data_IF_578356285231
#
_entry.id   IF_578356285231
#
_cell.length_a   1.000
_cell.length_b   1.000
_cell.length_c   1.000
_cell.angle_alpha   90.00
_cell.angle_beta   90.00
_cell.angle_gamma   90.00
#
_symmetry.space_group_name_H-M   'P 1'
#
loop_
_entity.id
_entity.type
_entity.pdbx_description
1 polymer ?
#
# COMPACT_ATOMS: atom_id res chain seq x y z
N UNK A 1 19.88 -55.55 86.33
CA UNK A 1 19.07 -56.20 85.33
C UNK A 1 18.60 -56.10 83.96
N UNK A 2 19.53 -56.54 83.08
CA UNK A 2 19.60 -57.83 82.89
C UNK A 2 20.19 -57.99 81.26
N UNK A 3 21.66 -58.79 81.39
CA UNK A 3 21.73 -59.35 80.20
C UNK A 3 20.92 -60.28 79.39
N UNK A 4 20.99 -60.33 77.96
CA UNK A 4 22.16 -61.37 76.94
C UNK A 4 21.20 -61.35 75.62
N UNK A 5 21.81 -60.78 74.23
CA UNK A 5 22.39 -61.63 73.56
C UNK A 5 21.60 -62.46 72.90
N UNK A 6 21.43 -62.29 71.34
CA UNK A 6 21.28 -63.21 70.37
C UNK A 6 21.63 -62.62 68.91
N UNK A 7 22.17 -63.20 67.77
CA UNK A 7 22.50 -62.19 67.09
C UNK A 7 22.00 -62.99 65.16
N UNK A 8 22.91 -62.69 64.09
CA UNK A 8 22.68 -63.24 63.06
C UNK A 8 22.14 -62.28 62.01
N UNK A 9 22.66 -62.00 60.67
CA UNK A 9 22.37 -61.47 59.55
C UNK A 9 21.42 -60.95 59.04
N UNK A 10 22.08 -60.37 57.77
CA UNK A 10 21.57 -59.86 56.33
C UNK A 10 20.58 -59.01 56.03
N UNK A 11 20.89 -57.80 55.66
CA UNK A 11 20.10 -57.28 54.58
C UNK A 11 21.29 -56.06 54.11
N UNK A 12 21.21 -55.70 52.60
CA UNK A 12 21.73 -54.17 52.14
C UNK A 12 21.17 -53.08 52.73
N UNK A 13 22.36 -51.74 52.64
CA UNK A 13 22.10 -51.22 51.29
C UNK A 13 23.22 -49.72 51.76
N UNK A 14 23.57 -49.33 50.32
CA UNK A 14 25.08 -48.53 50.28
C UNK A 14 24.60 -47.50 49.52
N UNK A 15 24.50 -46.06 50.04
CA UNK A 15 23.69 -45.05 48.83
C UNK A 15 25.00 -44.32 49.62
N UNK A 16 26.02 -43.63 48.33
CA UNK A 16 27.27 -42.94 48.30
C UNK A 16 25.72 -42.23 47.14
N UNK A 17 25.37 -40.97 47.20
CA UNK A 17 24.82 -40.06 46.23
C UNK A 17 26.40 -39.22 45.74
N UNK A 18 26.30 -39.18 44.08
CA UNK A 18 27.26 -38.87 43.23
C UNK A 18 26.58 -38.19 41.80
N UNK A 19 26.71 -37.60 41.65
CA UNK A 19 26.13 -37.10 40.18
C UNK A 19 25.05 -36.80 39.70
N UNK A 20 24.48 -35.40 39.62
CA UNK A 20 24.01 -34.63 38.95
C UNK A 20 24.19 -32.88 38.37
N UNK A 21 24.39 -33.28 37.09
CA UNK A 21 24.98 -32.40 36.31
C UNK A 21 23.85 -31.19 35.89
N UNK A 22 24.19 -29.94 36.71
CA UNK A 22 22.83 -28.82 36.01
C UNK A 22 23.78 -28.08 35.18
N UNK A 23 22.18 -27.40 34.61
CA UNK A 23 22.88 -26.34 33.73
C UNK A 23 22.91 -25.32 34.07
N UNK A 24 22.64 -25.06 35.52
CA UNK A 24 22.91 -23.59 36.28
C UNK A 24 24.81 -23.99 36.46
N UNK A 25 25.42 -24.82 36.65
CA UNK A 25 26.70 -24.82 36.97
C UNK A 25 27.58 -24.77 35.61
N UNK A 26 27.34 -25.03 34.58
CA UNK A 26 27.25 -24.65 33.21
C UNK A 26 27.74 -23.20 32.96
N UNK A 27 26.50 -22.46 33.07
CA UNK A 27 26.62 -21.20 32.82
C UNK A 27 27.18 -20.46 33.45
N UNK A 28 27.68 -20.91 34.92
CA UNK A 28 28.38 -19.91 35.73
C UNK A 28 30.32 -20.73 35.56
N UNK A 29 30.15 -21.81 35.26
CA UNK A 29 31.72 -22.11 34.50
C UNK A 29 31.64 -20.95 33.43
N UNK A 30 30.97 -20.94 32.07
CA UNK A 30 31.33 -20.16 30.95
C UNK A 30 31.50 -18.73 31.49
N UNK A 31 30.60 -18.23 32.48
CA UNK A 31 30.59 -16.56 32.66
C UNK A 31 32.36 -16.83 33.54
N UNK A 32 32.85 -17.64 34.29
CA UNK A 32 34.31 -17.54 34.94
C UNK A 32 35.07 -17.51 33.72
N UNK A 33 34.97 -18.52 32.84
CA UNK A 33 35.86 -18.77 31.85
C UNK A 33 35.89 -17.75 30.88
N UNK A 34 34.90 -16.88 30.31
CA UNK A 34 34.78 -15.48 30.01
C UNK A 34 35.36 -14.52 30.81
N UNK A 35 35.58 -14.19 32.31
CA UNK A 35 35.97 -13.53 33.10
C UNK A 35 37.18 -13.56 33.06
N UNK A 36 38.02 -15.13 33.24
CA UNK A 36 39.26 -15.05 32.51
C UNK A 36 39.68 -14.70 31.70
N UNK A 37 39.04 -14.84 30.67
CA UNK A 37 39.70 -14.14 29.34
C UNK A 37 39.96 -12.67 29.25
N UNK A 38 38.96 -12.15 29.64
CA UNK A 38 38.94 -10.87 30.22
C UNK A 38 40.16 -10.34 30.68
N UNK A 39 40.39 -10.71 31.75
CA UNK A 39 41.52 -10.61 32.96
C UNK A 39 42.99 -10.79 32.09
N UNK A 40 42.86 -12.05 31.29
CA UNK A 40 43.98 -12.27 30.24
C UNK A 40 44.45 -10.90 29.25
N UNK A 41 43.27 -10.79 28.95
CA UNK A 41 43.02 -9.79 27.73
C UNK A 41 43.46 -8.16 28.90
N UNK A 42 43.05 -7.89 29.50
CA UNK A 42 43.85 -6.21 30.37
C UNK A 42 44.94 -6.77 30.63
N UNK A 43 45.46 -7.87 31.58
CA UNK A 43 46.69 -8.16 31.44
C UNK A 43 47.99 -7.97 30.39
N UNK A 44 47.39 -8.38 29.02
CA UNK A 44 48.11 -8.23 27.85
C UNK A 44 48.16 -6.80 26.90
N UNK A 45 47.16 -6.33 27.42
CA UNK A 45 46.86 -4.96 27.30
C UNK A 45 47.75 -3.71 28.33
N UNK A 46 47.78 -4.11 29.25
CA UNK A 46 48.78 -3.45 30.75
C UNK A 46 50.24 -3.66 30.16
N UNK A 47 50.68 -4.80 29.68
CA UNK A 47 51.98 -5.46 29.72
C UNK A 47 52.35 -4.98 27.93
N UNK A 48 51.45 -4.62 27.20
CA UNK A 48 51.97 -4.04 26.19
C UNK A 48 51.98 -2.32 26.64
N UNK A 49 51.47 -1.68 27.29
CA UNK A 49 51.82 -0.03 27.59
C UNK A 49 52.92 -0.17 28.68
N UNK A 50 53.58 -1.27 29.01
CA UNK A 50 54.83 -0.68 29.77
C UNK A 50 56.23 -0.76 29.13
N UNK A 51 56.29 -0.71 27.95
CA UNK A 51 57.34 -0.86 27.36
C UNK A 51 57.55 0.37 26.29
N UNK A 52 57.92 1.77 26.70
CA UNK A 52 57.70 3.15 26.00
C UNK A 52 59.60 3.52 25.96
N UNK A 53 59.47 4.51 24.47
CA UNK A 53 58.89 5.04 23.49
C UNK A 53 59.58 4.87 22.30
N UNK A 54 58.67 4.58 20.83
CA UNK A 54 58.78 4.35 19.72
C UNK A 54 57.84 5.34 19.08
N UNK A 55 57.77 6.58 18.51
CA UNK A 55 57.00 7.07 17.30
C UNK A 55 55.44 7.01 17.29
N UNK A 56 54.95 8.64 16.87
CA UNK A 56 53.06 8.66 17.00
C UNK A 56 52.75 7.74 15.71
N UNK A 57 52.92 6.52 15.51
CA UNK A 57 52.06 6.29 14.14
C UNK A 57 51.02 5.00 14.65
N UNK A 58 50.60 4.35 16.17
CA UNK A 58 50.24 2.61 16.21
C UNK A 58 48.48 3.60 15.93
N UNK A 59 48.59 4.40 16.63
CA UNK A 59 47.06 5.18 16.81
C UNK A 59 46.08 5.50 15.48
N UNK A 60 46.81 6.10 14.62
CA UNK A 60 46.00 6.38 13.70
C UNK A 60 45.70 4.88 12.62
N UNK A 61 46.37 3.98 12.79
CA UNK A 61 46.32 2.93 12.31
C UNK A 61 45.29 1.56 12.65
N UNK A 62 45.56 1.94 14.18
CA UNK A 62 44.43 1.03 14.99
C UNK A 62 42.92 1.58 14.75
N UNK A 63 42.90 3.29 14.10
CA UNK A 63 41.67 3.65 14.28
C UNK A 63 41.17 3.23 12.96
N UNK A 64 41.37 3.12 11.61
CA UNK A 64 41.59 2.98 10.67
C UNK A 64 41.00 1.47 10.13
N UNK A 65 41.88 0.46 10.94
CA UNK A 65 41.40 -1.02 11.73
C UNK A 65 39.94 -1.54 11.86
N UNK A 66 39.89 -0.53 12.82
CA UNK A 66 38.91 -0.52 13.86
C UNK A 66 37.77 0.24 12.98
N UNK A 67 37.40 1.24 12.17
CA UNK A 67 36.37 1.70 11.33
C UNK A 67 35.99 0.75 10.09
N UNK A 68 37.36 0.04 9.66
CA UNK A 68 36.96 -1.01 8.68
C UNK A 68 36.12 -2.34 9.33
N UNK A 69 36.43 -2.59 10.72
CA UNK A 69 36.17 -3.50 11.04
C UNK A 69 34.69 -3.69 11.73
N UNK A 70 34.14 -2.12 12.13
CA UNK A 70 32.90 -1.44 12.17
C UNK A 70 31.58 -1.75 10.56
N UNK A 71 32.70 -1.00 9.77
CA UNK A 71 32.25 -0.92 8.51
C UNK A 71 31.51 -2.50 8.42
N UNK A 72 32.47 -3.48 7.93
CA UNK A 72 32.00 -5.05 8.07
C UNK A 72 30.98 -5.64 9.12
N UNK A 73 31.05 -5.72 10.14
CA UNK A 73 30.32 -5.65 11.23
C UNK A 73 28.83 -5.17 10.54
N UNK A 74 28.93 -3.92 10.17
CA UNK A 74 27.69 -3.44 9.92
C UNK A 74 27.14 -3.85 8.44
N UNK A 75 27.66 -4.29 7.94
CA UNK A 75 27.52 -5.49 6.35
C UNK A 75 26.86 -6.29 6.63
N UNK A 76 27.54 -7.04 7.56
CA UNK A 76 26.74 -8.52 7.94
C UNK A 76 25.97 -8.79 8.47
N UNK A 77 25.63 -7.68 9.64
CA UNK A 77 24.44 -7.21 10.01
C UNK A 77 23.07 -7.00 9.14
N UNK A 78 23.56 -5.98 8.23
CA UNK A 78 22.55 -5.79 7.48
C UNK A 78 22.24 -7.26 6.20
N UNK A 79 23.42 -7.66 5.86
CA UNK A 79 22.92 -9.12 5.24
C UNK A 79 22.30 -10.27 6.10
N UNK A 80 22.64 -10.46 7.04
CA UNK A 80 22.00 -11.28 7.94
C UNK A 80 20.21 -10.65 8.22
N UNK A 81 19.76 -9.20 8.29
CA UNK A 81 18.47 -8.94 8.30
C UNK A 81 17.64 -9.21 6.87
N UNK A 82 18.48 -9.62 5.69
CA UNK A 82 17.70 -9.93 4.19
C UNK A 82 16.86 -11.07 4.79
N UNK A 83 16.20 -12.01 5.67
CA UNK A 83 15.58 -12.59 5.83
C UNK A 83 13.84 -12.26 6.32
N UNK A 84 13.19 -11.88 5.06
CA UNK A 84 11.73 -11.85 4.63
C UNK A 84 11.00 -11.37 5.64
N UNK A 85 10.90 -11.05 7.00
CA UNK A 85 9.81 -10.56 7.91
C UNK A 85 9.71 -9.31 8.10
N UNK A 86 11.10 -8.56 8.62
CA UNK A 86 11.48 -7.25 9.28
C UNK A 86 11.70 -6.17 8.57
N UNK A 87 12.09 -6.36 7.45
CA UNK A 87 12.39 -5.62 6.70
C UNK A 87 11.38 -4.12 5.83
N UNK A 88 9.92 -4.81 6.11
CA UNK A 88 8.92 -3.90 5.52
C UNK A 88 8.75 -2.53 6.67
N UNK A 89 9.02 -3.37 8.02
CA UNK A 89 9.01 -2.09 9.27
C UNK A 89 10.38 -1.28 9.39
N UNK A 90 11.16 -1.94 9.01
CA UNK A 90 12.14 -1.33 8.98
C UNK A 90 12.49 -0.15 8.10
N UNK A 91 12.00 -0.36 7.20
CA UNK A 91 12.27 0.30 5.83
C UNK A 91 11.06 1.29 5.76
N UNK A 92 9.87 1.15 6.53
CA UNK A 92 9.03 1.88 6.66
C UNK A 92 9.56 3.34 7.60
N UNK A 93 10.07 2.96 8.64
CA UNK A 93 10.77 3.47 9.67
C UNK A 93 11.64 4.79 9.02
N UNK A 94 12.62 3.99 7.98
CA UNK A 94 13.67 4.76 7.38
C UNK A 94 13.45 5.36 6.73
N UNK A 95 11.85 4.97 5.92
CA UNK A 95 11.25 6.48 4.74
C UNK A 95 10.89 7.33 5.97
N UNK A 96 10.30 7.57 6.95
CA UNK A 96 9.50 8.28 7.96
C UNK A 96 10.75 9.39 8.57
N UNK A 97 11.61 8.31 8.59
CA UNK A 97 12.95 9.34 9.34
C UNK A 97 13.51 10.16 8.48
N UNK A 98 13.29 9.72 7.11
CA UNK A 98 13.94 10.22 5.77
C UNK A 98 12.90 11.38 5.10
N UNK A 99 11.59 11.51 5.29
CA UNK A 99 10.87 12.27 5.40
C UNK A 99 10.75 13.28 6.96
N UNK A 100 10.76 13.33 7.85
CA UNK A 100 11.01 13.98 8.73
C UNK A 100 12.51 15.16 8.11
N UNK A 101 13.15 14.17 8.42
CA UNK A 101 14.45 14.92 7.70
C UNK A 101 14.65 16.08 6.63
N UNK A 102 13.51 15.58 5.71
CA UNK A 102 13.28 16.88 4.53
C UNK A 102 12.37 17.66 5.31
N UNK A 103 11.77 17.46 6.13
CA UNK A 103 10.72 18.51 6.55
C UNK A 103 9.03 18.26 6.04
N UNK A 104 8.98 16.91 4.82
CA UNK A 104 8.12 16.56 4.62
C UNK A 104 6.83 16.21 5.54
N UNK A 105 5.81 16.75 5.57
CA UNK A 105 4.56 16.38 6.04
C UNK A 105 4.28 14.94 6.19
N UNK A 106 3.49 13.65 6.83
CA UNK A 106 3.31 12.35 6.71
C UNK A 106 1.94 12.10 7.61
N UNK A 107 1.03 11.14 7.31
CA UNK A 107 0.45 10.50 8.08
C UNK A 107 0.16 9.39 7.70
N UNK A 108 0.00 8.42 8.93
CA UNK A 108 -0.55 7.09 8.95
C UNK A 108 -1.62 6.80 8.75
N UNK A 109 -2.21 6.73 7.64
CA UNK A 109 -3.43 5.59 7.44
C UNK A 109 -3.83 4.61 8.16
N UNK A 110 -5.28 4.46 8.84
CA UNK A 110 -6.00 3.73 9.43
C UNK A 110 -5.67 2.38 8.98
N UNK A 111 -6.20 2.55 7.47
CA UNK A 111 -5.89 1.16 6.74
C UNK A 111 -5.58 1.59 5.36
N UNK A 112 -6.15 2.18 4.19
CA UNK A 112 -5.27 1.76 3.38
C UNK A 112 -4.90 3.31 2.78
N UNK A 113 -4.09 3.70 2.14
CA UNK A 113 -3.60 4.78 2.31
C UNK A 113 -4.20 5.84 1.27
N UNK A 114 -5.02 4.93 -0.47
CA UNK A 114 -5.49 6.03 -1.20
C UNK A 114 -6.96 6.46 -0.58
N UNK A 115 -7.78 5.42 0.47
CA UNK A 115 -8.72 6.18 1.17
C UNK A 115 -8.43 7.22 1.58
N UNK A 116 -7.77 7.24 2.41
CA UNK A 116 -7.22 8.47 3.36
C UNK A 116 -6.73 9.73 2.51
N UNK A 117 -6.29 9.58 1.37
CA UNK A 117 -5.93 10.57 0.32
C UNK A 117 -7.16 10.90 -0.22
N UNK A 118 -8.02 10.01 -0.55
CA UNK A 118 -9.36 10.59 -0.90
C UNK A 118 -10.50 11.48 -0.22
N UNK A 119 -10.11 10.94 1.32
CA UNK A 119 -10.58 12.09 2.19
C UNK A 119 -10.38 13.07 2.53
N UNK A 120 -8.36 13.05 2.61
CA UNK A 120 -8.37 14.04 2.67
C UNK A 120 -8.61 15.17 1.40
N UNK A 121 -8.67 14.68 -0.18
CA UNK A 121 -9.06 15.59 -0.89
C UNK A 121 -10.09 16.26 -0.66
N UNK A 122 -11.65 15.31 -0.49
CA UNK A 122 -12.71 15.78 -0.28
C UNK A 122 -12.95 16.45 1.08
N UNK A 123 -11.97 16.51 1.84
CA UNK A 123 -11.76 17.88 3.15
C UNK A 123 -10.93 19.02 2.65
N UNK A 124 -10.50 18.92 1.61
CA UNK A 124 -10.11 20.23 1.29
C UNK A 124 -8.83 20.41 1.51
N UNK A 125 -7.69 19.47 2.57
CA UNK A 125 -6.85 19.45 2.75
C UNK A 125 -5.53 19.49 1.72
N UNK A 126 -5.73 18.61 0.33
CA UNK A 126 -5.12 18.67 -0.42
C UNK A 126 -5.93 19.00 -1.91
N UNK A 127 -5.18 19.12 -2.94
CA UNK A 127 -5.57 19.47 -4.27
C UNK A 127 -6.03 18.16 -4.98
N UNK A 128 -4.86 17.27 -5.01
CA UNK A 128 -5.13 15.80 -5.60
C UNK A 128 -4.25 14.71 -4.66
N UNK A 129 -4.44 13.60 -5.42
CA UNK A 129 -3.39 12.27 -4.68
C UNK A 129 -2.48 11.66 -5.91
N UNK A 130 -1.31 11.49 -5.60
CA UNK A 130 -0.25 11.32 -6.67
C UNK A 130 -0.41 9.72 -6.45
N UNK A 131 -0.87 8.53 -7.59
CA UNK A 131 -0.85 7.27 -7.91
C UNK A 131 -0.88 6.53 -8.53
N UNK A 132 -0.54 5.77 -9.08
CA UNK A 132 -0.70 4.91 -10.20
C UNK A 132 -1.46 3.85 -10.29
N UNK A 133 -1.87 3.93 -9.18
CA UNK A 133 -3.21 2.43 -9.04
C UNK A 133 -4.58 3.20 -9.64
N UNK A 134 -5.94 2.48 -9.44
CA UNK A 134 -6.68 2.48 -10.02
C UNK A 134 -7.64 2.52 -9.21
N UNK A 135 -7.54 1.82 -8.02
CA UNK A 135 -8.66 1.71 -6.51
C UNK A 135 -8.56 3.16 -6.19
N UNK A 136 -8.17 4.47 -6.44
CA UNK A 136 -7.96 5.37 -5.65
C UNK A 136 -9.25 6.11 -6.50
N UNK A 137 -10.10 5.67 -7.70
CA UNK A 137 -11.49 6.23 -8.00
C UNK A 137 -12.19 5.58 -7.61
N UNK A 138 -12.04 4.20 -6.70
CA UNK A 138 -13.22 3.57 -5.74
C UNK A 138 -13.37 4.00 -4.80
N UNK A 139 -12.13 5.14 -3.72
CA UNK A 139 -13.01 5.74 -2.94
C UNK A 139 -12.88 6.76 -3.32
N UNK A 140 -12.94 7.77 -4.40
CA UNK A 140 -13.77 8.87 -5.07
C UNK A 140 -15.26 9.47 -4.23
N UNK A 141 -14.71 9.63 -3.47
CA UNK A 141 -16.36 10.42 -2.79
C UNK A 141 -16.36 11.40 -3.17
N UNK A 142 -15.93 12.51 -4.02
CA UNK A 142 -16.01 14.10 -4.22
C UNK A 142 -15.46 13.93 -5.93
N UNK A 143 -16.21 14.69 -6.31
CA UNK A 143 -15.80 15.37 -7.76
C UNK A 143 -15.09 16.00 -7.96
N UNK A 144 -14.22 16.53 -7.05
CA UNK A 144 -13.12 17.02 -7.39
C UNK A 144 -11.72 16.26 -7.04
N UNK A 145 -12.20 14.97 -7.45
CA UNK A 145 -10.95 14.32 -6.78
C UNK A 145 -9.90 13.89 -8.23
N UNK A 146 -8.58 14.85 -8.16
CA UNK A 146 -7.74 14.32 -9.08
C UNK A 146 -6.45 13.78 -8.33
N UNK A 147 -6.28 12.53 -9.79
CA UNK A 147 -5.25 11.60 -9.45
C UNK A 147 -4.14 11.94 -10.98
N UNK A 148 -2.89 11.75 -10.29
CA UNK A 148 -1.90 12.37 -10.75
C UNK A 148 -1.01 10.70 -11.45
N UNK A 149 -0.86 10.55 -12.21
CA UNK A 149 -0.66 9.38 -12.87
C UNK A 149 0.85 9.50 -13.38
N UNK A 150 2.08 8.25 -13.71
CA UNK A 150 3.68 8.47 -13.69
C UNK A 150 4.13 9.80 -13.78
N UNK A 151 4.07 10.07 -12.28
CA UNK A 151 5.02 11.33 -11.88
C UNK A 151 6.46 11.32 -12.01
N UNK A 152 6.35 9.93 -11.61
CA UNK A 152 8.08 9.74 -11.59
C UNK A 152 8.94 9.02 -12.77
N UNK A 153 7.70 9.06 -13.69
CA UNK A 153 8.54 8.34 -14.44
C UNK A 153 9.11 9.29 -15.85
N UNK A 154 10.19 9.44 -16.18
CA UNK A 154 11.43 10.27 -17.18
C UNK A 154 10.90 9.90 -18.61
N UNK A 155 10.21 9.13 -18.97
CA UNK A 155 9.98 8.95 -20.08
C UNK A 155 8.57 9.25 -20.82
N UNK A 156 7.79 9.57 -19.81
CA UNK A 156 6.46 10.21 -20.23
C UNK A 156 5.82 11.75 -19.50
N UNK A 157 5.02 11.82 -20.25
CA UNK A 157 4.14 13.11 -19.00
C UNK A 157 3.33 12.58 -17.98
N UNK A 158 3.30 13.74 -16.86
CA UNK A 158 2.15 13.35 -16.27
C UNK A 158 1.25 13.16 -16.19
N UNK A 159 0.45 12.50 -16.31
CA UNK A 159 -1.27 12.18 -16.64
C UNK A 159 -1.92 12.89 -15.59
N UNK A 160 -3.15 13.65 -15.67
CA UNK A 160 -3.86 14.19 -14.80
C UNK A 160 -5.46 13.42 -15.20
N UNK A 161 -5.63 12.78 -13.69
CA UNK A 161 -7.24 12.48 -14.50
C UNK A 161 -7.77 13.23 -13.04
N UNK A 162 -9.08 13.43 -13.83
CA UNK A 162 -10.41 14.07 -12.54
C UNK A 162 -11.21 13.46 -12.47
N UNK A 163 -12.27 13.02 -11.34
CA UNK A 163 -12.81 12.32 -11.28
C UNK A 163 -14.37 13.33 -11.87
N UNK A 164 -14.46 14.63 -12.11
CA UNK A 164 -15.45 15.27 -13.03
C UNK A 164 -15.80 15.19 -14.23
N UNK A 165 -14.22 14.87 -14.92
CA UNK A 165 -13.97 14.72 -16.22
C UNK A 165 -14.23 13.08 -16.47
N UNK A 166 -14.40 12.22 -15.59
CA UNK A 166 -14.48 10.95 -16.09
C UNK A 166 -16.28 11.00 -16.13
N UNK A 167 -16.87 11.47 -15.30
CA UNK A 167 -18.39 11.40 -14.85
C UNK A 167 -18.52 12.34 -16.19
N UNK A 168 -18.20 13.22 -16.85
CA UNK A 168 -18.48 13.84 -17.97
C UNK A 168 -18.47 13.54 -19.28
N UNK A 169 -17.49 12.62 -19.58
CA UNK A 169 -17.35 11.99 -20.85
C UNK A 169 -18.03 10.19 -20.54
N UNK A 170 -17.49 9.77 -19.55
CA UNK A 170 -17.94 8.21 -19.25
C UNK A 170 -19.18 7.94 -19.17
N UNK A 171 -20.29 9.00 -18.11
CA UNK A 171 -21.39 9.23 -17.33
C UNK A 171 -21.26 7.98 -16.27
N UNK A 172 -19.81 7.46 -15.74
CA UNK A 172 -19.63 6.94 -14.63
C UNK A 172 -19.60 7.37 -13.67
N UNK A 173 -20.41 6.48 -12.07
CA UNK A 173 -20.14 7.41 -10.94
C UNK A 173 -19.01 6.78 -10.27
N UNK A 174 -18.96 7.02 -8.56
CA UNK A 174 -18.33 6.01 -8.16
C UNK A 174 -19.28 4.86 -7.78
N UNK A 175 -20.13 4.75 -7.79
CA UNK A 175 -21.47 3.57 -7.56
C UNK A 175 -20.81 2.71 -8.99
N UNK A 176 -20.80 3.55 -10.19
CA UNK A 176 -20.79 2.50 -11.26
C UNK A 176 -19.57 2.15 -11.28
N UNK A 177 -18.04 2.72 -10.73
CA UNK A 177 -16.77 2.18 -11.02
C UNK A 177 -16.85 1.01 -9.70
N UNK A 178 -17.43 1.04 -8.70
CA UNK A 178 -17.68 0.00 -7.53
C UNK A 178 -18.07 -1.17 -8.30
N UNK A 179 -19.39 -0.84 -9.16
CA UNK A 179 -20.08 -2.00 -9.37
C UNK A 179 -18.96 -2.88 -10.65
N UNK A 180 -18.25 -2.07 -11.13
CA UNK A 180 -17.36 -2.44 -12.61
C UNK A 180 -16.02 -3.36 -11.57
N UNK A 181 -15.73 -2.61 -10.10
CA UNK A 181 -14.54 -3.54 -9.71
C UNK A 181 -14.77 -4.99 -9.04
N UNK A 182 -16.32 -4.33 -8.79
CA UNK A 182 -17.01 -5.94 -8.76
C UNK A 182 -16.75 -7.05 -9.56
N UNK A 183 -16.77 -6.86 -10.77
CA UNK A 183 -16.84 -7.57 -12.13
C UNK A 183 -15.39 -7.99 -12.61
N UNK A 184 -14.95 -7.03 -12.66
CA UNK A 184 -13.43 -6.80 -13.24
C UNK A 184 -12.57 -7.55 -12.65
N UNK A 185 -12.43 -7.22 -10.58
CA UNK A 185 -11.70 -7.68 -10.14
C UNK A 185 -10.53 -6.47 -9.67
N UNK A 186 -10.72 -5.76 -8.53
CA UNK A 186 -9.77 -5.22 -7.57
C UNK A 186 -8.87 -5.99 -6.75
N UNK A 187 -8.11 -5.17 -5.86
CA UNK A 187 -7.41 -5.73 -4.43
C UNK A 187 -8.55 -6.58 -3.54
N UNK A 188 -9.67 -5.57 -3.52
CA UNK A 188 -10.61 -6.76 -2.38
C UNK A 188 -11.50 -7.86 -3.41
N UNK A 189 -11.68 -7.97 -4.14
CA UNK A 189 -12.14 -9.17 -5.20
C UNK A 189 -11.03 -9.66 -5.96
N UNK A 190 -11.46 -10.63 -6.54
CA UNK A 190 -11.09 -11.48 -8.00
C UNK A 190 -11.98 -10.85 -9.37
N UNK A 191 -13.32 -10.63 -9.18
CA UNK A 191 -14.22 -10.56 -9.82
C UNK A 191 -15.05 -11.56 -10.73
N UNK A 192 -15.46 -11.67 -11.72
CA UNK A 192 -16.13 -12.58 -12.49
C UNK A 192 -15.22 -13.19 -13.60
N UNK A 193 -14.64 -14.31 -13.57
CA UNK A 193 -14.14 -14.50 -14.48
C UNK A 193 -14.83 -14.71 -15.93
N UNK A 194 -13.48 -14.47 -16.90
CA UNK A 194 -14.12 -14.03 -18.48
C UNK A 194 -14.88 -12.70 -18.53
N UNK A 195 -15.21 -12.03 -17.95
CA UNK A 195 -15.86 -10.59 -17.50
C UNK A 195 -14.68 -10.22 -18.02
N UNK A 196 -14.40 -9.27 -19.44
CA UNK A 196 -13.39 -8.04 -19.42
C UNK A 196 -14.00 -6.50 -19.40
N UNK A 197 -13.24 -5.78 -19.90
CA UNK A 197 -14.00 -4.06 -19.63
C UNK A 197 -15.35 -3.74 -20.57
N UNK A 198 -15.33 -4.47 -21.92
CA UNK A 198 -16.27 -4.52 -22.98
C UNK A 198 -17.78 -4.78 -22.25
N UNK A 199 -17.63 -6.18 -21.59
CA UNK A 199 -18.87 -6.80 -21.19
C UNK A 199 -19.20 -6.44 -19.79
N UNK A 200 -18.71 -5.75 -18.98
CA UNK A 200 -18.76 -5.32 -17.65
C UNK A 200 -19.23 -3.86 -17.95
N UNK A 201 -19.26 -3.23 -19.24
CA UNK A 201 -19.63 -1.91 -19.34
C UNK A 201 -20.85 -2.23 -20.01
N UNK A 202 -21.23 -3.35 -20.92
CA UNK A 202 -22.33 -3.87 -21.08
C UNK A 202 -23.24 -4.49 -20.04
N UNK A 203 -22.88 -5.15 -19.16
CA UNK A 203 -23.51 -5.46 -17.69
C UNK A 203 -23.91 -4.39 -16.52
N UNK A 204 -23.22 -3.47 -16.56
CA UNK A 204 -23.28 -2.16 -15.76
C UNK A 204 -24.45 -1.44 -16.70
N UNK A 205 -24.62 -1.06 -17.87
CA UNK A 205 -25.43 -0.19 -18.56
C UNK A 205 -27.28 -1.49 -18.49
N UNK A 206 -26.97 -2.88 -18.47
CA UNK A 206 -28.11 -3.77 -18.17
C UNK A 206 -28.46 -3.37 -16.68
N UNK A 207 -27.38 -3.90 -16.29
CA UNK A 207 -28.03 -4.36 -14.36
C UNK A 207 -27.64 -3.05 -13.44
N UNK A 208 -26.84 -2.72 -13.87
CA UNK A 208 -26.08 -1.25 -12.95
C UNK A 208 -26.98 -0.32 -11.70
N UNK A 209 -26.02 0.10 -10.88
CA UNK A 209 -27.21 1.29 -9.87
C UNK A 209 -28.06 2.04 -10.57
N UNK A 210 -28.76 2.16 -9.57
CA UNK A 210 -29.96 3.16 -10.05
C UNK A 210 -30.05 4.50 -9.61
N UNK A 211 -30.57 5.34 -9.80
CA UNK A 211 -30.63 6.68 -9.35
C UNK A 211 -31.68 7.10 -8.36
N UNK A 212 -32.22 6.01 -7.68
CA UNK A 212 -33.28 6.20 -6.73
C UNK A 212 -32.66 6.84 -5.50
N UNK A 213 -33.41 7.02 -4.20
CA UNK A 213 -33.00 7.96 -3.13
C UNK A 213 -32.42 7.30 -1.73
N UNK A 214 -31.83 6.00 -2.44
CA UNK A 214 -31.29 5.44 -1.06
C UNK A 214 -29.98 5.25 -1.39
N UNK A 215 -29.22 4.67 -0.57
CA UNK A 215 -26.94 5.22 -0.57
C UNK A 215 -26.69 4.31 -1.31
N UNK A 216 -25.54 4.99 -1.96
CA UNK A 216 -24.57 4.44 -2.95
C UNK A 216 -24.40 3.39 -2.74
N UNK A 217 -23.55 2.76 -1.75
CA UNK A 217 -23.43 0.98 -1.17
C UNK A 217 -24.35 0.17 -1.06
N UNK A 218 -25.86 0.76 -0.44
CA UNK A 218 -27.12 -0.11 -0.81
C UNK A 218 -27.38 -0.67 -2.52
N UNK A 219 -27.24 0.60 -3.20
CA UNK A 219 -27.83 0.89 -5.01
C UNK A 219 -27.04 -0.63 -5.28
N UNK A 220 -25.66 -0.26 -5.08
CA UNK A 220 -24.60 -1.14 -6.10
C UNK A 220 -24.62 -2.90 -5.35
N UNK A 221 -25.17 -3.17 -3.89
CA UNK A 221 -25.50 -4.14 -3.58
C UNK A 221 -26.55 -4.89 -4.48
N UNK A 222 -27.83 -3.78 -4.28
CA UNK A 222 -29.33 -4.09 -4.73
C UNK A 222 -28.83 -4.70 -6.18
N UNK A 223 -27.74 -4.08 -7.05
CA UNK A 223 -27.91 -3.93 -8.68
C UNK A 223 -27.10 -5.39 -8.69
N UNK A 224 -26.29 -5.97 -7.97
CA UNK A 224 -25.00 -7.15 -8.07
C UNK A 224 -25.95 -8.19 -7.67
N UNK A 225 -26.87 -8.08 -6.82
CA UNK A 225 -27.67 -9.28 -6.36
C UNK A 225 -28.64 -9.85 -7.63
N UNK A 226 -28.93 -8.10 -8.32
CA UNK A 226 -29.99 -8.53 -9.27
C UNK A 226 -29.39 -9.40 -10.66
N UNK A 227 -27.79 -9.21 -10.95
CA UNK A 227 -27.22 -10.09 -12.00
C UNK A 227 -26.68 -10.86 -11.28
N UNK A 228 -26.53 -11.28 -10.00
CA UNK A 228 -26.34 -12.78 -9.55
C UNK A 228 -27.86 -13.63 -9.58
N UNK A 229 -28.94 -12.96 -9.84
CA UNK A 229 -30.04 -14.05 -9.60
C UNK A 229 -29.99 -14.32 -11.32
N UNK A 230 -29.97 -13.35 -12.18
CA UNK A 230 -30.04 -13.35 -13.38
C UNK A 230 -28.92 -14.72 -13.78
N UNK A 231 -28.14 -14.53 -13.26
CA UNK A 231 -26.36 -15.46 -13.66
C UNK A 231 -27.05 -17.62 -12.94
N UNK A 232 -27.74 -17.50 -11.67
CA UNK A 232 -28.31 -18.08 -11.16
C UNK A 232 -29.75 -18.80 -11.87
N UNK A 233 -30.08 -18.08 -12.84
CA UNK A 233 -31.20 -18.67 -13.38
C UNK A 233 -30.77 -19.26 -14.66
N UNK A 234 -29.63 -18.44 -15.26
CA UNK A 234 -28.62 -19.16 -16.09
C UNK A 234 -28.03 -20.46 -16.09
N UNK A 235 -27.98 -20.89 -15.04
CA UNK A 235 -27.30 -21.95 -14.45
C UNK A 235 -28.14 -23.09 -14.17
N UNK A 236 -28.99 -22.63 -13.36
CA UNK A 236 -30.37 -23.60 -13.10
C UNK A 236 -30.69 -24.49 -14.81
N UNK A 237 -30.94 -24.08 -15.95
CA UNK A 237 -30.62 -24.48 -17.05
C UNK A 237 -29.64 -25.53 -17.30
N UNK A 238 -30.44 -26.24 -17.71
CA UNK A 238 -29.62 -28.11 -17.71
C UNK A 238 -28.52 -27.98 -19.14
N UNK A 239 -27.24 -28.21 -19.25
CA UNK A 239 -26.60 -28.61 -20.37
C UNK A 239 -27.25 -29.11 -21.62
N UNK A 240 -27.60 -28.12 -22.92
CA UNK A 240 -27.85 -28.74 -24.42
C UNK A 240 -29.77 -27.90 -24.36
N UNK A 241 -29.93 -27.99 -22.99
CA UNK A 241 -31.54 -27.35 -23.10
C UNK A 241 -31.11 -25.83 -23.70
N UNK A 242 -32.15 -25.46 -24.74
CA UNK A 242 -32.43 -23.96 -25.01
C UNK A 242 -32.17 -23.01 -23.97
N UNK A 243 -32.00 -21.79 -23.67
CA UNK A 243 -32.27 -20.70 -22.54
C UNK A 243 -33.33 -20.47 -23.23
N UNK A 244 -34.48 -19.90 -22.09
CA UNK A 244 -35.50 -19.32 -22.11
C UNK A 244 -35.47 -18.14 -22.80
N UNK A 245 -36.28 -17.23 -23.74
CA UNK A 245 -36.28 -16.48 -24.31
C UNK A 245 -35.99 -15.21 -24.03
N UNK A 246 -36.93 -15.07 -22.77
CA UNK A 246 -36.84 -13.94 -21.95
C UNK A 246 -35.75 -13.47 -21.14
N UNK A 247 -34.49 -14.39 -21.16
CA UNK A 247 -33.32 -14.39 -20.44
C UNK A 247 -32.09 -14.32 -21.38
N UNK A 248 -32.73 -14.39 -22.87
CA UNK A 248 -31.18 -13.97 -23.71
C UNK A 248 -31.90 -13.67 -25.36
N UNK A 249 -33.32 -12.40 -24.80
CA UNK A 249 -33.76 -11.63 -25.64
C UNK A 249 -33.03 -10.65 -26.39
N UNK A 250 -31.48 -9.64 -25.95
CA UNK A 250 -30.88 -9.28 -26.46
C UNK A 250 -29.12 -9.88 -26.77
N UNK A 251 -28.43 -9.56 -28.02
CA UNK A 251 -27.39 -10.04 -28.18
C UNK A 251 -26.33 -10.04 -27.16
N UNK A 252 -26.77 -8.99 -26.46
CA UNK A 252 -25.45 -8.81 -25.48
C UNK A 252 -25.78 -9.93 -24.30
N UNK A 253 -27.02 -10.25 -23.71
CA UNK A 253 -27.40 -11.33 -22.92
C UNK A 253 -27.10 -12.50 -23.20
N UNK A 254 -27.37 -13.05 -24.27
CA UNK A 254 -26.77 -14.21 -24.78
C UNK A 254 -24.68 -14.18 -24.39
N UNK A 255 -24.32 -13.54 -25.31
CA UNK A 255 -22.98 -13.51 -24.72
C UNK A 255 -22.36 -13.93 -23.25
N UNK A 256 -23.16 -12.64 -22.46
CA UNK A 256 -23.29 -12.87 -20.99
C UNK A 256 -23.65 -14.49 -20.67
N UNK A 257 -24.52 -14.60 -20.77
CA UNK A 257 -25.18 -16.24 -20.89
C UNK A 257 -24.01 -16.87 -21.21
N UNK A 258 -23.17 -16.84 -22.64
CA UNK A 258 -22.47 -17.99 -22.92
C UNK A 258 -21.04 -18.00 -21.37
N UNK A 259 -20.82 -16.68 -21.18
CA UNK A 259 -19.47 -16.78 -20.14
C UNK A 259 -20.03 -17.20 -19.40
N UNK A 260 -21.11 -16.82 -18.45
CA UNK A 260 -21.77 -17.61 -17.05
C UNK A 260 -21.83 -18.90 -17.16
N UNK A 261 -22.46 -19.55 -18.66
CA UNK A 261 -22.57 -21.16 -18.75
C UNK A 261 -20.88 -21.90 -18.69
N UNK A 262 -20.17 -20.86 -18.80
CA UNK A 262 -18.56 -21.53 -19.43
C UNK A 262 -17.78 -21.42 -18.00
N UNK A 263 -18.03 -20.29 -17.40
CA UNK A 263 -17.08 -19.75 -16.04
C UNK A 263 -17.44 -19.76 -15.15
N UNK A 264 -18.68 -19.86 -14.53
CA UNK A 264 -20.14 -19.19 -13.58
C UNK A 264 -19.77 -18.14 -12.66
N UNK A 265 -20.41 -18.07 -11.76
CA UNK A 265 -19.90 -16.90 -10.90
C UNK A 265 -19.81 -17.51 -9.50
N UNK A 266 -18.69 -16.92 -8.74
CA UNK A 266 -17.77 -17.24 -7.59
C UNK A 266 -19.32 -17.32 -6.68
N UNK A 267 -19.13 -18.27 -5.94
CA UNK A 267 -20.19 -18.79 -4.58
C UNK A 267 -20.26 -17.62 -3.47
N UNK A 268 -19.54 -17.07 -3.77
CA UNK A 268 -19.20 -15.71 -2.56
C UNK A 268 -19.86 -14.36 -3.11
N UNK A 269 -19.64 -14.21 -4.55
CA UNK A 269 -20.10 -13.36 -5.10
C UNK A 269 -21.91 -12.93 -5.05
N UNK A 270 -22.53 -11.65 -4.95
CA UNK A 270 -21.76 -10.39 -4.67
C UNK A 270 -21.26 -10.83 -2.80
N UNK A 271 -19.75 -10.13 -2.69
CA UNK A 271 -19.81 -10.14 -1.24
C UNK A 271 -19.70 -8.67 -0.69
N UNK A 272 -21.03 -8.31 -0.59
CA UNK A 272 -21.37 -6.78 0.27
C UNK A 272 -20.07 -6.14 1.00
N UNK A 273 -19.17 -7.06 2.10
CA UNK A 273 -18.20 -6.25 2.36
C UNK A 273 -17.37 -5.82 1.76
N UNK A 274 -17.07 -6.15 0.28
CA UNK A 274 -16.35 -5.30 -0.36
C UNK A 274 -16.79 -4.33 -0.72
N UNK A 275 -18.22 -3.96 -1.15
CA UNK A 275 -19.00 -2.76 -1.66
C UNK A 275 -18.79 -1.92 -0.33
N UNK A 276 -18.54 -2.25 0.97
CA UNK A 276 -18.70 -1.86 2.03
C UNK A 276 -17.31 -1.16 2.58
N UNK A 277 -16.29 -2.01 2.02
CA UNK A 277 -14.70 -1.15 2.08
C UNK A 277 -14.57 0.02 1.36
N UNK A 278 -14.94 0.00 0.09
CA UNK A 278 -15.15 1.26 -0.96
C UNK A 278 -16.05 2.63 0.19
N UNK A 279 -17.39 2.45 0.43
CA UNK A 279 -17.92 3.35 0.66
C UNK A 279 -17.62 4.06 1.88
N UNK A 280 -17.29 3.13 3.00
CA UNK A 280 -17.23 3.21 3.85
C UNK A 280 -15.65 2.42 4.27
N UNK A 281 -14.20 3.31 3.90
CA UNK A 281 -13.00 3.06 4.54
C UNK A 281 -12.57 3.44 5.48
N UNK A 282 -11.87 2.64 6.70
CA UNK A 282 -11.15 3.43 7.88
C UNK A 282 -10.04 4.96 7.43
N UNK A 283 -10.62 5.40 7.90
CA UNK A 283 -9.94 7.08 7.36
C UNK A 283 -10.04 7.95 8.53
N UNK A 284 -8.64 8.39 8.78
CA UNK A 284 -8.54 9.40 9.92
C UNK A 284 -9.19 10.82 9.07
N UNK A 285 -10.47 11.30 10.15
CA UNK A 285 -11.10 12.21 10.20
C UNK A 285 -11.09 13.81 10.71
N UNK A 286 -9.47 13.72 11.03
CA UNK A 286 -8.62 14.88 11.41
C UNK A 286 -8.56 15.88 10.37
N UNK A 287 -9.22 17.81 10.66
CA UNK A 287 -9.16 18.27 9.67
C UNK A 287 -7.82 19.08 10.40
N UNK A 288 -6.76 18.85 10.89
CA UNK A 288 -4.96 19.70 11.10
C UNK A 288 -4.93 19.08 9.77
N UNK A 289 -4.56 20.60 9.59
CA UNK A 289 -3.84 21.10 8.16
C UNK A 289 -2.41 20.82 8.32
N UNK A 290 -1.56 21.17 7.14
CA UNK A 290 0.31 20.06 7.07
C UNK A 290 0.68 21.13 7.47
N UNK A 291 2.14 20.87 8.04
CA UNK A 291 2.92 21.96 8.19
C UNK A 291 4.44 21.48 7.38
N UNK A 292 5.08 21.97 6.23
CA UNK A 292 6.30 21.85 5.75
C UNK A 292 7.21 22.47 6.60
N UNK A 293 8.42 21.75 6.84
CA UNK A 293 9.59 22.42 7.94
C UNK A 293 10.18 22.31 6.47
N UNK A 294 11.54 22.47 7.08
CA UNK A 294 13.39 22.37 6.11
C UNK A 294 14.11 21.12 6.40
N UNK A 295 14.66 20.91 5.10
CA UNK A 295 15.52 19.63 5.23
C UNK A 295 16.88 19.67 6.02
N UNK A 296 16.92 19.40 7.22
CA UNK A 296 18.20 19.31 7.56
C UNK A 296 19.40 18.57 7.27
N UNK A 297 20.61 19.40 6.38
CA UNK A 297 20.86 18.92 5.61
C UNK A 297 22.21 17.71 6.07
N UNK A 298 22.72 18.36 7.49
CA UNK A 298 23.64 17.55 8.50
C UNK A 298 23.13 16.49 8.82
N UNK A 299 21.82 16.06 9.10
CA UNK A 299 21.16 15.17 9.65
C UNK A 299 21.29 14.28 8.38
N UNK A 300 20.75 14.73 7.14
CA UNK A 300 20.35 13.88 6.09
C UNK A 300 21.93 13.47 5.46
N UNK A 301 23.15 13.92 5.64
CA UNK A 301 24.37 13.61 5.47
C UNK A 301 24.62 12.62 6.16
N UNK A 302 24.44 12.56 7.65
CA UNK A 302 24.53 11.18 8.61
C UNK A 302 23.62 10.25 8.46
N UNK A 303 22.56 10.82 7.63
CA UNK A 303 21.24 9.43 7.77
C UNK A 303 21.92 8.63 6.44
N UNK A 304 22.41 9.69 5.07
CA UNK A 304 22.53 8.83 3.73
C UNK A 304 24.02 8.38 4.30
N UNK A 305 24.90 8.57 5.09
CA UNK A 305 26.41 8.03 4.95
C UNK A 305 25.78 6.49 5.66
N UNK A 306 25.15 6.53 6.55
CA UNK A 306 25.06 5.07 7.33
C UNK A 306 23.52 4.25 6.64
N UNK A 307 22.73 4.53 6.24
CA UNK A 307 21.87 3.61 5.26
C UNK A 307 22.01 3.17 4.18
N UNK A 308 22.80 4.09 3.63
CA UNK A 308 22.72 4.09 1.52
C UNK A 308 24.37 4.15 1.21
N UNK A 309 25.08 4.24 2.33
CA UNK A 309 26.91 4.67 2.75
C UNK A 309 27.09 5.44 1.31
N UNK A 310 26.35 6.45 1.14
CA UNK A 310 26.82 7.46 0.20
C UNK A 310 28.12 8.28 0.99
N UNK A 311 29.11 8.65 0.22
CA UNK A 311 29.93 10.08 0.96
C UNK A 311 29.01 11.23 1.11
N UNK A 312 29.83 11.82 2.28
CA UNK A 312 29.37 13.45 2.16
C UNK A 312 29.37 14.20 0.50
N UNK A 313 30.69 14.22 -0.06
CA UNK A 313 30.46 14.58 -1.48
C UNK A 313 29.09 14.55 -2.62
N UNK A 314 28.36 13.11 -2.30
CA UNK A 314 27.73 12.72 -2.98
C UNK A 314 26.30 13.05 -2.78
N UNK A 315 26.39 13.38 -1.15
CA UNK A 315 25.08 13.89 -0.47
C UNK A 315 24.95 14.83 -0.89
N UNK A 316 26.22 16.04 -0.70
CA UNK A 316 25.86 17.51 -1.74
C UNK A 316 25.53 17.65 -2.75
N UNK A 317 26.08 17.13 -3.62
CA UNK A 317 25.88 16.95 -5.08
C UNK A 317 24.44 16.89 -5.18
N UNK A 318 23.64 15.88 -4.60
CA UNK A 318 22.11 15.93 -4.71
C UNK A 318 21.27 16.72 -3.91
N UNK A 319 21.77 16.77 -2.68
CA UNK A 319 20.85 17.46 -1.76
C UNK A 319 21.06 19.18 -2.16
N UNK A 320 22.28 19.76 -1.94
CA UNK A 320 22.44 21.21 -2.00
C UNK A 320 21.36 21.92 -3.13
N UNK A 321 21.84 21.42 -4.23
CA UNK A 321 20.87 21.89 -5.29
C UNK A 321 18.79 21.73 -4.95
N UNK A 322 18.77 21.09 -4.46
CA UNK A 322 17.17 20.87 -4.30
C UNK A 322 17.09 21.77 -2.46
N UNK A 323 18.18 21.79 -1.62
CA UNK A 323 17.91 23.02 -0.85
C UNK A 323 18.12 24.24 -1.18
N UNK A 324 18.70 24.64 -2.24
CA UNK A 324 18.91 25.85 -2.73
C UNK A 324 17.36 26.01 -3.87
N UNK A 325 16.64 25.67 -4.21
CA UNK A 325 15.50 25.69 -4.90
C UNK A 325 14.37 25.90 -3.89
N UNK A 326 14.36 24.64 -3.07
CA UNK A 326 13.44 24.78 -1.90
C UNK A 326 13.51 26.18 -1.20
N UNK A 327 14.70 26.85 -0.97
CA UNK A 327 14.58 28.32 -0.25
C UNK A 327 14.57 29.25 -0.96
N UNK A 328 14.73 29.25 -2.68
CA UNK A 328 13.76 30.09 -3.39
C UNK A 328 12.27 30.10 -3.76
N UNK A 329 12.22 29.08 -3.52
CA UNK A 329 10.42 28.56 -4.05
C UNK A 329 10.16 29.60 -2.64
N UNK A 330 10.49 29.29 -1.82
CA UNK A 330 9.70 30.15 -0.24
C UNK A 330 9.96 31.59 -0.84
N UNK A 331 10.95 31.95 -1.19
CA UNK A 331 11.10 33.39 -1.19
C UNK A 331 9.79 33.96 -2.21
N UNK A 332 9.86 33.37 -3.39
CA UNK A 332 9.29 33.40 -4.55
C UNK A 332 7.61 33.57 -4.15
N UNK A 333 7.10 32.63 -3.27
CA UNK A 333 6.19 32.38 -2.57
C UNK A 333 5.66 33.64 -1.60
N UNK A 334 6.65 34.64 -1.10
CA UNK A 334 6.51 35.80 -0.42
C UNK A 334 6.46 37.00 -1.71
N UNK A 335 6.71 36.79 -2.55
CA UNK A 335 6.43 38.54 -3.47
C UNK A 335 4.92 38.03 -4.10
N UNK A 336 4.86 39.13 -4.16
CA UNK A 336 3.18 39.11 -5.09
C UNK A 336 3.08 38.12 -6.57
N UNK A 337 2.25 37.05 -6.99
CA UNK A 337 3.08 36.16 -8.41
C UNK A 337 1.70 36.80 -8.90
N UNK A 338 1.92 37.15 -10.37
CA UNK A 338 1.29 37.29 -11.32
C UNK A 338 0.86 36.36 -11.44
N UNK A 339 -0.53 36.90 -12.34
CA UNK A 339 -1.96 36.03 -12.54
C UNK A 339 -1.36 35.10 -14.02
N UNK A 340 -0.26 35.43 -14.61
CA UNK A 340 0.48 33.83 -15.61
C UNK A 340 1.10 32.74 -14.58
N UNK A 341 1.57 33.13 -13.42
CA UNK A 341 1.63 32.37 -12.57
C UNK A 341 0.56 31.06 -12.40
N UNK A 342 -1.02 31.43 -12.48
CA UNK A 342 -2.16 31.06 -12.70
C UNK A 342 -3.01 30.23 -13.98
N UNK A 343 -2.38 31.20 -15.24
CA UNK A 343 -2.02 30.46 -15.96
C UNK A 343 -1.56 29.31 -16.48
N UNK A 344 -1.81 28.07 -16.23
CA UNK A 344 -1.57 27.36 -17.21
C UNK A 344 -1.32 27.09 -18.57
N UNK A 345 -0.59 27.13 -19.40
CA UNK A 345 -1.32 26.61 -20.60
C UNK A 345 -1.55 25.77 -20.84
N UNK A 346 -2.98 25.52 -21.44
CA UNK A 346 -3.84 24.80 -21.98
C UNK A 346 -3.47 23.19 -21.94
N UNK A 347 -3.72 22.63 -20.76
CA UNK A 347 -3.35 21.21 -20.57
C UNK A 347 -4.24 20.30 -22.34
N UNK A 348 -3.29 20.00 -23.07
CA UNK A 348 -4.24 19.28 -24.12
C UNK A 348 -4.87 18.23 -23.80
N UNK A 349 -6.46 19.02 -23.88
CA UNK A 349 -7.17 17.65 -23.22
C UNK A 349 -7.13 16.37 -24.14
N UNK A 350 -6.44 15.50 -24.59
CA UNK A 350 -6.38 14.39 -25.05
C UNK A 350 -7.78 13.50 -24.76
N UNK A 351 -8.28 13.13 -25.33
CA UNK A 351 -9.63 12.62 -25.24
C UNK A 351 -9.55 10.98 -24.88
N UNK A 352 -9.78 10.76 -23.85
CA UNK A 352 -9.27 9.86 -22.99
C UNK A 352 -9.15 8.36 -23.78
N UNK A 353 -10.00 8.51 -25.29
CA UNK A 353 -9.86 7.30 -26.09
C UNK A 353 -8.37 7.11 -26.17
N UNK A 354 -7.41 7.83 -26.45
CA UNK A 354 -6.76 7.63 -26.98
C UNK A 354 -5.21 7.22 -25.55
N UNK A 355 -5.27 7.66 -24.38
CA UNK A 355 -4.46 7.15 -23.54
C UNK A 355 -4.25 5.68 -22.74
N UNK A 356 -5.02 4.88 -22.70
CA UNK A 356 -5.63 3.61 -22.10
C UNK A 356 -5.12 2.57 -22.98
N UNK A 357 -4.55 2.65 -24.21
CA UNK A 357 -4.82 2.05 -25.63
C UNK A 357 -6.13 1.34 -25.97
N UNK A 358 -7.13 1.78 -25.61
CA UNK A 358 -8.38 1.40 -26.23
C UNK A 358 -8.93 1.94 -26.93
N UNK A 359 -8.29 1.81 -27.95
CA UNK A 359 -8.18 2.23 -29.37
C UNK A 359 -9.43 1.17 -30.27
N UNK A 360 -10.87 1.86 -30.03
CA UNK A 360 -11.77 1.80 -31.48
C UNK A 360 -12.30 0.42 -30.90
N UNK A 361 -12.97 0.22 -29.61
CA UNK A 361 -13.66 -0.89 -29.59
C UNK A 361 -15.37 0.29 -29.85
N UNK A 362 -16.03 -0.54 -31.16
CA UNK A 362 -17.14 0.45 -31.42
C UNK A 362 -18.35 0.63 -30.41
N UNK A 363 -18.14 -0.70 -29.66
CA UNK A 363 -18.93 -1.59 -28.63
C UNK A 363 -19.31 -0.70 -27.17
N UNK A 364 -17.95 -0.05 -26.78
CA UNK A 364 -17.36 0.57 -25.98
C UNK A 364 -18.37 2.11 -25.65
N UNK A 365 -18.28 2.60 -27.15
CA UNK A 365 -18.66 3.72 -27.53
C UNK A 365 -20.15 3.56 -27.62
N UNK A 366 -20.47 2.31 -28.30
CA UNK A 366 -22.11 2.12 -27.84
C UNK A 366 -22.73 1.85 -26.21
N UNK A 367 -22.00 1.10 -25.80
CA UNK A 367 -22.34 0.69 -24.50
C UNK A 367 -22.33 1.90 -23.49
N UNK A 368 -21.66 2.84 -23.38
CA UNK A 368 -21.14 4.15 -23.00
C UNK A 368 -22.39 5.21 -23.81
N UNK A 369 -22.90 5.32 -24.63
CA UNK A 369 -24.04 5.90 -25.43
C UNK A 369 -25.51 5.23 -24.83
N UNK A 370 -25.30 3.74 -24.69
CA UNK A 370 -26.75 3.28 -24.31
C UNK A 370 -26.79 3.89 -22.69
N UNK A 371 -25.67 3.49 -21.76
CA UNK A 371 -25.62 4.22 -20.61
C UNK A 371 -26.16 5.74 -20.63
N UNK A 372 -25.77 6.62 -21.14
CA UNK A 372 -26.21 7.94 -20.93
C UNK A 372 -27.66 8.27 -21.79
N UNK A 373 -28.07 7.47 -22.57
CA UNK A 373 -29.74 7.81 -23.03
C UNK A 373 -30.37 7.23 -21.79
N UNK A 374 -30.05 5.49 -21.04
CA UNK A 374 -30.94 5.62 -19.34
C UNK A 374 -30.85 6.22 -18.50
N UNK A 375 -30.04 6.96 -18.30
CA UNK A 375 -29.70 7.97 -17.19
C UNK A 375 -30.51 9.35 -17.63
N UNK A 376 -30.04 9.60 -19.11
CA UNK A 376 -31.48 10.83 -19.78
C UNK A 376 -32.90 10.77 -19.74
N UNK A 377 -33.21 8.93 -20.31
CA UNK A 377 -34.91 8.44 -20.19
C UNK A 377 -35.12 8.77 -18.74
N UNK A 378 -34.23 7.81 -17.61
CA UNK A 378 -34.96 8.40 -16.73
C UNK A 378 -35.33 9.38 -15.75
N UNK A 379 -34.49 10.18 -16.23
CA UNK A 379 -34.66 11.64 -15.75
C UNK A 379 -36.00 12.35 -16.31
N UNK A 380 -36.47 11.75 -17.30
CA UNK A 380 -37.40 12.75 -17.81
C UNK A 380 -38.76 11.73 -17.35
N UNK A 381 -38.70 10.88 -16.87
CA UNK A 381 -39.60 9.84 -16.44
C UNK A 381 -39.83 10.07 -14.70
N UNK A 382 -38.70 10.66 -14.17
CA UNK A 382 -39.12 11.20 -12.77
C UNK A 382 -39.72 12.83 -12.37
N UNK A 383 -39.08 13.60 -13.72
CA UNK A 383 -39.87 14.78 -14.17
C UNK A 383 -41.51 14.92 -14.13
N UNK A 384 -41.60 13.50 -14.28
CA UNK A 384 -43.26 13.52 -15.51
C UNK A 384 -44.04 13.16 -13.76
N UNK A 385 -43.94 12.27 -12.89
CA UNK A 385 -44.35 12.34 -11.86
C UNK A 385 -44.69 13.02 -10.34
N UNK A 386 -44.41 14.57 -11.09
CA UNK A 386 -43.80 15.64 -9.96
C UNK A 386 -45.04 16.81 -10.44
N UNK A 387 -45.97 16.41 -10.81
CA UNK A 387 -46.95 17.84 -11.11
C UNK A 387 -48.46 17.73 -10.82
#
# INVERSE_FOLDING_TARGET
MDTSDAGSAHASDNESDDDLDTPERKHMQLLKDEQHEYERFVEKLAASATTAPAAPAPYGAMRAELQSELQALRTQVRDSRRDASGIEADMVEDIRMLLTLFGVPYVTAPMEAEAQCAALVSARLVDGMVTDDSDAFLFASSRSTQVYRHFFQKDRYVEMYSAAAIHQDSSLSQTDMVFLACLLGSDYTVGVKNIGPVLAMETLAEFGPGDDDSDGETRVIESLRRFRKWCDSITEVLPGIPLPENLVDTPMRRRLAQVVRKSGVPPSFPDPRVVHAYFSPQVDASDAGFEWGFPQLDMLRQFMAERLAWSAAKTDETLVPLARKMVEAKDTVREQTTLDAFAVPDVRTNNMYDAAGIGHSKRVGAAILSHKRRLTNRMAVSGHNGE
#
